data_IF_904462312510
#
_entry.id   IF_904462312510
#
_cell.length_a   1.000
_cell.length_b   1.000
_cell.length_c   1.000
_cell.angle_alpha   90.00
_cell.angle_beta   90.00
_cell.angle_gamma   90.00
#
_symmetry.space_group_name_H-M   'P 1'
#
loop_
_entity.id
_entity.type
_entity.pdbx_description
1 polymer ?
2 non-polymer ?
3 non-polymer ?
4 water ?
#
# COMPACT_ATOMS: atom_id res chain seq x y z
N UNK A 40 19.20 -19.57 -0.48
CA UNK A 40 19.72 -20.07 -1.81
C UNK A 40 20.01 -18.95 -2.81
N UNK A 41 19.08 -18.01 -2.96
CA UNK A 41 19.37 -16.83 -3.79
C UNK A 41 19.90 -15.73 -2.88
N UNK A 42 21.16 -15.33 -3.09
CA UNK A 42 21.71 -14.23 -2.30
C UNK A 42 21.23 -12.94 -2.97
N UNK A 43 20.85 -11.98 -2.15
CA UNK A 43 20.28 -10.74 -2.62
C UNK A 43 21.18 -9.58 -2.20
N UNK A 44 21.57 -8.78 -3.18
CA UNK A 44 22.47 -7.66 -2.96
C UNK A 44 21.90 -6.39 -3.52
N UNK A 45 21.85 -5.37 -2.69
CA UNK A 45 21.35 -4.07 -3.08
C UNK A 45 22.47 -3.11 -3.59
N UNK A 46 22.33 -2.62 -4.82
CA UNK A 46 23.21 -1.52 -5.30
C UNK A 46 22.58 -0.18 -4.96
N UNK A 47 23.36 0.67 -4.27
CA UNK A 47 22.85 1.91 -3.70
C UNK A 47 23.78 3.07 -4.04
N UNK A 48 23.20 4.25 -4.17
CA UNK A 48 23.93 5.49 -4.42
C UNK A 48 23.12 6.53 -5.15
N UNK A 49 23.67 7.75 -5.22
CA UNK A 49 22.95 8.92 -5.71
C UNK A 49 22.40 8.80 -7.13
N UNK A 50 21.48 9.71 -7.41
CA UNK A 50 20.98 9.93 -8.77
C UNK A 50 22.24 10.09 -9.62
N UNK A 51 22.33 9.29 -10.67
CA UNK A 51 23.43 9.30 -11.62
C UNK A 51 24.81 8.93 -11.07
N UNK A 52 24.88 8.29 -9.91
CA UNK A 52 26.11 7.60 -9.49
C UNK A 52 26.63 6.63 -10.57
N UNK A 53 25.73 5.86 -11.18
CA UNK A 53 26.11 4.87 -12.20
C UNK A 53 25.69 3.46 -11.86
N UNK A 54 24.66 3.34 -11.01
CA UNK A 54 24.10 2.06 -10.56
C UNK A 54 23.64 1.17 -11.72
N UNK A 55 22.81 1.69 -12.61
CA UNK A 55 22.34 0.94 -13.79
C UNK A 55 23.53 0.56 -14.67
N UNK A 56 24.53 1.44 -14.71
CA UNK A 56 25.72 1.21 -15.54
C UNK A 56 26.48 -0.01 -14.99
N UNK A 57 26.73 0.00 -13.68
CA UNK A 57 27.37 -1.10 -12.97
C UNK A 57 26.61 -2.43 -13.07
N UNK A 58 25.27 -2.41 -13.02
CA UNK A 58 24.50 -3.66 -13.03
C UNK A 58 24.40 -4.24 -14.46
N UNK A 59 24.33 -3.36 -15.47
CA UNK A 59 24.37 -3.75 -16.87
C UNK A 59 25.70 -4.38 -17.22
N UNK A 60 26.75 -3.95 -16.52
CA UNK A 60 28.03 -4.60 -16.61
C UNK A 60 27.98 -5.98 -15.95
N UNK A 61 27.69 -5.98 -14.64
CA UNK A 61 27.73 -7.18 -13.80
C UNK A 61 26.91 -8.37 -14.32
N UNK A 62 25.73 -8.12 -14.88
CA UNK A 62 24.82 -9.22 -15.23
C UNK A 62 25.34 -10.09 -16.40
N UNK A 63 26.26 -9.54 -17.17
CA UNK A 63 26.83 -10.18 -18.37
C UNK A 63 28.02 -11.06 -18.03
N UNK A 64 28.53 -10.87 -16.83
CA UNK A 64 29.77 -11.48 -16.40
C UNK A 64 29.52 -12.85 -15.75
N UNK A 65 28.26 -13.18 -15.53
CA UNK A 65 27.94 -14.53 -15.15
C UNK A 65 26.49 -14.84 -15.46
N UNK A 66 26.27 -16.00 -16.05
CA UNK A 66 24.93 -16.50 -16.24
C UNK A 66 24.23 -16.72 -14.89
N UNK A 67 25.00 -16.79 -13.81
CA UNK A 67 24.45 -16.94 -12.46
C UNK A 67 24.02 -15.62 -11.75
N UNK A 68 24.27 -14.50 -12.40
CA UNK A 68 23.97 -13.20 -11.81
C UNK A 68 22.84 -12.55 -12.60
N UNK A 69 21.78 -12.16 -11.90
CA UNK A 69 20.73 -11.39 -12.51
C UNK A 69 20.42 -10.11 -11.70
N UNK A 70 19.68 -9.20 -12.31
CA UNK A 70 19.50 -7.83 -11.76
C UNK A 70 18.03 -7.39 -11.82
N UNK A 71 17.52 -6.73 -10.77
CA UNK A 71 16.19 -6.09 -10.82
C UNK A 71 16.28 -4.57 -10.91
N UNK A 72 16.06 -4.01 -12.13
CA UNK A 72 15.99 -2.56 -12.29
C UNK A 72 14.99 -1.90 -11.35
N UNK A 73 15.30 -0.66 -10.93
CA UNK A 73 14.37 0.17 -10.15
C UNK A 73 13.29 0.68 -11.09
N UNK A 74 12.02 0.49 -10.71
CA UNK A 74 10.92 0.95 -11.56
C UNK A 74 10.92 2.45 -11.79
N UNK A 75 11.34 3.25 -10.79
CA UNK A 75 11.36 4.70 -11.04
C UNK A 75 12.11 5.01 -12.35
N UNK A 76 13.26 4.36 -12.57
CA UNK A 76 14.06 4.63 -13.77
C UNK A 76 13.35 4.17 -15.05
N UNK A 77 12.71 3.02 -15.01
CA UNK A 77 11.93 2.59 -16.18
C UNK A 77 10.84 3.63 -16.49
N UNK A 78 10.24 4.24 -15.46
CA UNK A 78 9.30 5.36 -15.65
C UNK A 78 9.93 6.58 -16.33
N UNK A 79 11.25 6.77 -16.15
CA UNK A 79 11.98 7.88 -16.82
C UNK A 79 12.57 7.41 -18.14
N UNK A 80 11.70 6.96 -19.05
CA UNK A 80 12.12 6.42 -20.35
C UNK A 80 10.95 6.45 -21.34
N UNK A 91 4.59 0.38 -22.97
CA UNK A 91 4.21 1.13 -21.78
C UNK A 91 2.89 0.59 -21.19
N UNK A 92 3.02 -0.29 -20.18
CA UNK A 92 1.85 -0.84 -19.45
C UNK A 92 1.21 0.21 -18.55
N UNK A 93 0.24 -0.20 -17.73
CA UNK A 93 -0.42 0.73 -16.81
C UNK A 93 0.48 1.24 -15.68
N UNK A 94 1.32 0.38 -15.10
CA UNK A 94 2.33 0.88 -14.15
C UNK A 94 3.29 1.85 -14.87
N UNK A 95 3.78 1.45 -16.05
CA UNK A 95 4.53 2.39 -16.90
C UNK A 95 3.70 3.66 -17.05
N UNK A 96 2.45 3.49 -17.49
CA UNK A 96 1.50 4.60 -17.59
C UNK A 96 1.32 5.41 -16.32
N UNK A 97 1.02 4.75 -15.18
CA UNK A 97 0.84 5.40 -13.88
C UNK A 97 2.11 6.13 -13.43
N UNK A 98 3.24 5.46 -13.58
CA UNK A 98 4.55 5.98 -13.12
C UNK A 98 5.03 7.24 -13.85
N UNK A 99 4.93 7.24 -15.18
CA UNK A 99 5.21 8.46 -15.99
C UNK A 99 4.42 9.63 -15.46
N UNK A 100 3.12 9.42 -15.30
CA UNK A 100 2.24 10.46 -14.82
C UNK A 100 2.61 10.92 -13.43
N UNK A 101 2.69 9.99 -12.49
CA UNK A 101 3.07 10.37 -11.12
C UNK A 101 4.51 10.86 -10.99
N UNK A 102 5.44 10.40 -11.85
CA UNK A 102 6.77 11.03 -11.86
C UNK A 102 6.68 12.45 -12.38
N UNK A 103 5.94 12.64 -13.46
CA UNK A 103 5.78 13.99 -14.00
C UNK A 103 5.08 14.93 -13.01
N UNK A 104 4.11 14.39 -12.24
CA UNK A 104 3.37 15.13 -11.21
C UNK A 104 4.32 15.52 -10.05
N UNK A 105 5.08 14.53 -9.60
CA UNK A 105 6.09 14.69 -8.53
C UNK A 105 7.11 15.80 -8.88
N UNK A 106 7.51 15.89 -10.15
CA UNK A 106 8.38 16.98 -10.66
C UNK A 106 7.69 18.34 -10.51
N UNK A 107 6.49 18.44 -11.08
CA UNK A 107 5.66 19.65 -11.06
C UNK A 107 5.31 20.22 -9.72
N UNK A 108 4.93 19.36 -8.77
CA UNK A 108 4.52 19.80 -7.43
C UNK A 108 4.88 18.72 -6.39
N UNK A 109 6.17 18.64 -5.98
CA UNK A 109 6.52 17.56 -5.04
C UNK A 109 5.74 17.52 -3.74
N UNK A 110 5.37 18.69 -3.20
CA UNK A 110 4.71 18.75 -1.90
C UNK A 110 3.32 18.07 -1.88
N UNK A 111 2.58 18.18 -2.98
CA UNK A 111 1.35 17.41 -3.33
C UNK A 111 1.52 15.87 -3.57
N UNK A 112 2.61 15.46 -4.24
CA UNK A 112 2.68 14.14 -4.88
C UNK A 112 3.65 13.14 -4.25
N UNK A 113 4.54 13.64 -3.39
CA UNK A 113 5.53 12.82 -2.69
C UNK A 113 4.99 11.56 -2.00
N UNK A 114 3.93 11.69 -1.20
CA UNK A 114 3.35 10.50 -0.55
C UNK A 114 2.89 9.45 -1.58
N UNK A 115 2.22 9.90 -2.64
CA UNK A 115 1.60 9.03 -3.63
C UNK A 115 2.69 8.35 -4.48
N UNK A 116 3.60 9.16 -5.01
CA UNK A 116 4.81 8.69 -5.68
C UNK A 116 5.59 7.66 -4.84
N UNK A 117 5.84 7.97 -3.56
CA UNK A 117 6.65 7.10 -2.68
C UNK A 117 5.99 5.74 -2.43
N UNK A 118 4.70 5.75 -2.12
CA UNK A 118 3.98 4.50 -1.94
C UNK A 118 4.04 3.70 -3.25
N UNK A 119 3.82 4.36 -4.40
CA UNK A 119 3.76 3.64 -5.67
C UNK A 119 5.11 3.17 -6.19
N UNK A 120 6.16 3.96 -5.96
CA UNK A 120 7.52 3.47 -6.24
C UNK A 120 7.88 2.24 -5.38
N UNK A 121 7.55 2.25 -4.10
CA UNK A 121 7.88 1.10 -3.27
C UNK A 121 7.08 -0.12 -3.64
N UNK A 122 5.77 0.06 -3.82
CA UNK A 122 4.92 -1.03 -4.24
C UNK A 122 5.49 -1.69 -5.49
N UNK A 123 5.77 -0.89 -6.53
CA UNK A 123 6.36 -1.34 -7.80
C UNK A 123 7.68 -2.07 -7.58
N UNK A 124 8.57 -1.48 -6.79
CA UNK A 124 9.82 -2.19 -6.45
C UNK A 124 9.61 -3.56 -5.77
N UNK A 125 8.67 -3.64 -4.83
CA UNK A 125 8.46 -4.88 -4.07
C UNK A 125 7.92 -5.93 -5.04
N UNK A 126 6.98 -5.51 -5.88
CA UNK A 126 6.37 -6.41 -6.85
C UNK A 126 7.44 -6.99 -7.74
N UNK A 127 8.30 -6.12 -8.29
CA UNK A 127 9.34 -6.50 -9.23
C UNK A 127 10.46 -7.34 -8.61
N UNK A 128 10.90 -7.00 -7.40
CA UNK A 128 11.86 -7.87 -6.72
C UNK A 128 11.28 -9.29 -6.56
N UNK A 129 9.98 -9.43 -6.25
CA UNK A 129 9.35 -10.78 -6.31
C UNK A 129 9.35 -11.39 -7.74
N UNK A 130 8.91 -10.63 -8.74
CA UNK A 130 8.86 -11.08 -10.15
C UNK A 130 10.18 -11.66 -10.68
N UNK A 131 11.29 -11.04 -10.31
CA UNK A 131 12.61 -11.58 -10.65
C UNK A 131 12.98 -12.73 -9.75
N UNK A 132 12.59 -12.64 -8.48
CA UNK A 132 13.08 -13.57 -7.44
C UNK A 132 12.45 -14.98 -7.44
N UNK A 133 11.14 -15.05 -7.61
CA UNK A 133 10.48 -16.35 -7.81
C UNK A 133 10.54 -16.81 -9.27
N UNK A 134 10.98 -15.93 -10.17
CA UNK A 134 10.92 -16.17 -11.62
C UNK A 134 12.22 -16.18 -12.43
N UNK A 135 13.38 -16.11 -11.78
CA UNK A 135 14.64 -16.16 -12.54
C UNK A 135 15.69 -17.03 -11.87
N UNK A 136 16.82 -17.24 -12.59
CA UNK A 136 18.00 -17.91 -12.05
C UNK A 136 17.67 -19.30 -11.50
N UNK A 137 16.85 -20.04 -12.24
CA UNK A 137 16.19 -21.21 -11.66
C UNK A 137 17.07 -22.42 -11.26
N UNK A 138 18.02 -22.79 -12.11
CA UNK A 138 18.94 -23.87 -11.76
C UNK A 138 20.36 -23.38 -11.50
N UNK A 139 20.60 -22.07 -11.67
CA UNK A 139 21.94 -21.49 -11.49
C UNK A 139 22.63 -22.13 -10.29
N UNK A 140 23.94 -22.34 -10.39
CA UNK A 140 24.65 -22.98 -9.26
C UNK A 140 24.98 -22.06 -8.10
N UNK A 141 25.25 -20.78 -8.39
CA UNK A 141 25.58 -19.84 -7.30
C UNK A 141 24.81 -18.53 -7.48
N UNK A 142 23.46 -18.63 -7.55
CA UNK A 142 22.68 -17.44 -7.96
C UNK A 142 22.87 -16.22 -7.07
N UNK A 143 23.07 -15.07 -7.70
CA UNK A 143 23.01 -13.78 -7.00
C UNK A 143 22.10 -12.88 -7.83
N UNK A 144 21.16 -12.24 -7.14
CA UNK A 144 20.33 -11.22 -7.77
C UNK A 144 20.81 -9.87 -7.22
N UNK A 145 21.02 -8.91 -8.12
CA UNK A 145 21.41 -7.56 -7.74
C UNK A 145 20.26 -6.55 -7.90
N UNK A 146 19.81 -6.03 -6.76
CA UNK A 146 18.73 -5.05 -6.73
C UNK A 146 19.30 -3.66 -7.01
N UNK A 147 18.69 -2.95 -7.97
CA UNK A 147 19.00 -1.54 -8.19
C UNK A 147 18.16 -0.80 -7.15
N UNK A 148 18.80 -0.43 -6.03
CA UNK A 148 18.16 0.13 -4.86
C UNK A 148 17.14 -0.83 -4.22
N UNK A 149 16.51 -0.36 -3.16
CA UNK A 149 15.87 -1.27 -2.25
C UNK A 149 14.75 -0.54 -1.54
N UNK A 150 13.88 -1.29 -0.90
CA UNK A 150 12.82 -0.73 -0.09
C UNK A 150 13.37 0.07 1.08
N UNK A 151 14.65 -0.13 1.42
CA UNK A 151 15.32 0.64 2.45
C UNK A 151 15.77 2.00 1.98
N UNK A 152 16.20 2.11 0.73
CA UNK A 152 16.48 3.44 0.20
C UNK A 152 15.18 4.18 -0.12
N UNK A 153 14.10 3.46 -0.41
CA UNK A 153 12.80 4.09 -0.57
C UNK A 153 12.39 4.89 0.69
N UNK A 154 12.52 4.26 1.86
CA UNK A 154 12.18 4.82 3.14
C UNK A 154 13.30 5.69 3.74
N UNK A 155 14.42 5.09 4.11
CA UNK A 155 15.42 5.79 4.99
C UNK A 155 16.25 6.85 4.26
N UNK A 156 16.20 6.82 2.94
CA UNK A 156 16.78 7.88 2.10
C UNK A 156 15.73 8.83 1.50
N UNK A 157 14.98 8.36 0.50
CA UNK A 157 14.20 9.25 -0.35
C UNK A 157 12.90 9.74 0.33
N UNK A 158 12.16 8.83 0.93
CA UNK A 158 10.91 9.16 1.63
C UNK A 158 11.25 10.04 2.83
N UNK A 159 12.15 9.59 3.69
CA UNK A 159 12.64 10.42 4.82
C UNK A 159 13.10 11.84 4.40
N UNK A 160 13.88 11.95 3.32
CA UNK A 160 14.31 13.26 2.83
C UNK A 160 13.18 14.13 2.34
N UNK A 161 12.13 13.51 1.81
CA UNK A 161 10.94 14.25 1.39
C UNK A 161 10.21 14.76 2.63
N UNK A 162 10.30 14.03 3.74
CA UNK A 162 9.72 14.44 4.98
C UNK A 162 10.51 15.67 5.50
N UNK A 163 11.83 15.55 5.48
CA UNK A 163 12.76 16.55 6.03
C UNK A 163 12.77 17.86 5.26
N UNK A 164 12.33 17.84 4.02
CA UNK A 164 12.30 19.06 3.23
C UNK A 164 10.85 19.48 3.06
N UNK A 165 10.00 18.87 3.87
CA UNK A 165 8.61 19.31 4.11
C UNK A 165 7.61 19.04 2.98
N UNK A 166 7.98 18.13 2.06
CA UNK A 166 7.12 17.71 0.94
C UNK A 166 6.09 16.67 1.36
N UNK A 167 6.29 16.07 2.52
CA UNK A 167 5.23 15.35 3.26
C UNK A 167 5.10 15.87 4.68
N UNK A 168 3.87 15.92 5.20
CA UNK A 168 3.62 16.27 6.59
C UNK A 168 3.86 15.04 7.51
N UNK A 169 3.71 15.20 8.82
CA UNK A 169 4.01 14.11 9.75
C UNK A 169 3.01 12.96 9.66
N UNK A 170 1.78 13.26 9.20
CA UNK A 170 0.74 12.24 9.07
C UNK A 170 1.02 11.46 7.80
N UNK A 171 1.46 12.13 6.73
CA UNK A 171 1.86 11.39 5.53
C UNK A 171 3.04 10.50 5.79
N UNK A 172 4.08 11.06 6.44
CA UNK A 172 5.29 10.31 6.71
C UNK A 172 4.93 9.10 7.58
N UNK A 173 4.18 9.35 8.64
CA UNK A 173 3.83 8.33 9.60
C UNK A 173 2.93 7.24 8.99
N UNK A 174 2.00 7.65 8.15
CA UNK A 174 1.17 6.70 7.39
C UNK A 174 2.07 5.88 6.46
N UNK A 175 2.99 6.54 5.76
CA UNK A 175 3.94 5.81 4.93
C UNK A 175 4.76 4.81 5.74
N UNK A 176 5.25 5.23 6.91
CA UNK A 176 6.07 4.34 7.71
C UNK A 176 5.29 3.11 8.15
N UNK A 177 4.01 3.28 8.47
CA UNK A 177 3.12 2.16 8.82
C UNK A 177 2.89 1.26 7.59
N UNK A 178 2.52 1.87 6.46
CA UNK A 178 2.29 1.15 5.18
C UNK A 178 3.57 0.32 4.77
N UNK A 179 4.76 0.91 4.95
CA UNK A 179 6.08 0.25 4.66
C UNK A 179 6.36 -0.96 5.54
N UNK A 180 6.46 -0.74 6.86
CA UNK A 180 6.56 -1.79 7.87
C UNK A 180 5.71 -2.99 7.49
N UNK A 181 4.43 -2.71 7.23
CA UNK A 181 3.43 -3.74 7.01
C UNK A 181 3.48 -4.37 5.62
N UNK A 182 3.67 -3.53 4.61
CA UNK A 182 3.75 -3.97 3.23
C UNK A 182 4.90 -4.97 3.07
N UNK A 183 6.02 -4.64 3.69
CA UNK A 183 7.20 -5.50 3.63
C UNK A 183 7.09 -6.73 4.52
N UNK A 184 6.43 -6.59 5.67
CA UNK A 184 6.22 -7.77 6.51
C UNK A 184 5.31 -8.78 5.83
N UNK A 185 4.19 -8.31 5.28
CA UNK A 185 3.22 -9.23 4.65
C UNK A 185 3.76 -9.98 3.45
N UNK A 186 4.22 -9.23 2.45
CA UNK A 186 4.59 -9.80 1.16
C UNK A 186 6.09 -9.73 0.89
N UNK A 187 6.81 -9.03 1.76
CA UNK A 187 8.19 -8.62 1.43
C UNK A 187 9.30 -9.44 2.08
N UNK A 188 8.91 -10.40 2.90
CA UNK A 188 9.85 -11.21 3.69
C UNK A 188 10.98 -11.94 2.95
N UNK A 189 10.73 -12.45 1.76
CA UNK A 189 11.80 -13.16 1.07
C UNK A 189 12.83 -12.16 0.50
N UNK A 190 12.74 -10.90 0.97
CA UNK A 190 13.56 -9.82 0.43
C UNK A 190 14.68 -9.34 1.35
N UNK A 191 14.80 -9.93 2.55
CA UNK A 191 15.96 -9.72 3.41
C UNK A 191 17.25 -9.61 2.58
N UNK A 192 18.05 -8.58 2.87
CA UNK A 192 19.28 -8.34 2.14
C UNK A 192 20.48 -9.07 2.75
N UNK A 193 21.28 -9.70 1.88
CA UNK A 193 22.49 -10.42 2.27
C UNK A 193 23.74 -9.54 2.28
N UNK A 194 23.73 -8.50 1.46
CA UNK A 194 24.76 -7.46 1.47
C UNK A 194 24.25 -6.25 0.71
N UNK A 195 24.94 -5.13 0.92
CA UNK A 195 24.77 -3.93 0.13
C UNK A 195 26.11 -3.47 -0.45
N UNK A 196 26.07 -3.04 -1.69
CA UNK A 196 27.18 -2.40 -2.33
C UNK A 196 26.84 -0.93 -2.46
N UNK A 197 27.54 -0.09 -1.70
CA UNK A 197 27.40 1.36 -1.87
C UNK A 197 28.38 1.87 -2.92
N UNK A 198 27.85 2.35 -4.04
CA UNK A 198 28.61 3.11 -5.03
C UNK A 198 28.67 4.59 -4.64
N UNK A 199 29.75 4.95 -3.94
CA UNK A 199 29.98 6.33 -3.53
C UNK A 199 30.56 7.21 -4.65
N UNK A 200 29.94 8.37 -4.88
CA UNK A 200 30.32 9.35 -5.95
C UNK A 200 29.88 10.80 -5.62
N UNK A 201 30.72 11.78 -5.97
CA UNK A 201 30.40 13.18 -5.62
C UNK A 201 29.15 13.73 -6.29
N UNK A 202 28.44 14.62 -5.56
CA UNK A 202 27.30 15.36 -6.11
C UNK A 202 27.64 15.98 -7.47
N UNK A 203 28.90 16.41 -7.62
CA UNK A 203 29.42 17.04 -8.83
C UNK A 203 29.48 16.08 -10.02
N UNK A 204 30.01 14.89 -9.79
CA UNK A 204 30.01 13.82 -10.82
C UNK A 204 28.57 13.50 -11.22
N UNK A 205 27.77 13.28 -10.20
CA UNK A 205 26.34 12.98 -10.33
C UNK A 205 25.64 14.01 -11.22
N UNK A 206 25.81 15.31 -10.89
CA UNK A 206 25.21 16.37 -11.71
C UNK A 206 25.75 16.36 -13.14
N UNK A 207 27.06 16.13 -13.27
CA UNK A 207 27.68 15.98 -14.59
C UNK A 207 27.10 14.79 -15.35
N UNK A 208 26.91 13.70 -14.61
CA UNK A 208 26.37 12.48 -15.19
C UNK A 208 24.89 12.63 -15.58
N UNK A 209 24.12 13.34 -14.75
CA UNK A 209 22.75 13.73 -15.18
C UNK A 209 22.76 14.34 -16.59
N UNK A 210 23.67 15.29 -16.84
CA UNK A 210 23.71 15.98 -18.12
C UNK A 210 24.07 15.03 -19.26
N UNK A 211 25.01 14.13 -18.99
CA UNK A 211 25.43 13.13 -19.96
C UNK A 211 24.32 12.16 -20.37
N UNK A 212 23.30 12.05 -19.53
CA UNK A 212 22.17 11.18 -19.83
C UNK A 212 21.13 11.95 -20.62
N UNK A 213 20.98 13.23 -20.29
CA UNK A 213 20.25 14.20 -21.13
C UNK A 213 18.75 14.20 -20.89
N UNK A 214 18.34 13.54 -19.81
CA UNK A 214 16.92 13.46 -19.43
C UNK A 214 16.41 14.89 -19.21
N UNK A 215 15.64 15.38 -20.18
CA UNK A 215 15.16 16.77 -20.18
C UNK A 215 14.40 17.09 -18.90
N UNK A 216 13.59 16.10 -18.47
CA UNK A 216 12.90 16.18 -17.21
C UNK A 216 13.88 16.39 -16.04
N UNK A 217 15.10 15.88 -16.17
CA UNK A 217 16.06 15.87 -15.05
C UNK A 217 17.07 17.03 -14.93
N UNK A 218 17.10 17.94 -15.91
CA UNK A 218 18.14 18.99 -15.96
C UNK A 218 18.05 19.98 -14.81
N UNK A 219 16.82 20.22 -14.36
CA UNK A 219 16.56 21.16 -13.27
C UNK A 219 16.89 20.68 -11.87
N UNK A 220 17.20 19.39 -11.71
CA UNK A 220 17.57 18.87 -10.37
C UNK A 220 18.89 19.54 -9.95
N UNK A 221 18.88 20.25 -8.80
CA UNK A 221 19.99 21.10 -8.43
C UNK A 221 21.02 20.39 -7.59
N UNK A 222 22.18 21.02 -7.45
CA UNK A 222 23.30 20.49 -6.70
C UNK A 222 23.01 20.22 -5.23
N UNK A 223 22.35 21.17 -4.57
CA UNK A 223 22.03 21.01 -3.16
C UNK A 223 21.06 19.81 -2.86
N UNK A 224 20.21 19.44 -3.81
CA UNK A 224 19.39 18.22 -3.67
C UNK A 224 20.28 16.95 -3.75
N UNK A 225 21.17 16.91 -4.74
CA UNK A 225 22.19 15.84 -4.82
C UNK A 225 23.03 15.81 -3.56
N UNK A 226 23.45 16.98 -3.09
CA UNK A 226 24.16 17.09 -1.81
C UNK A 226 23.44 16.53 -0.58
N UNK A 227 22.14 16.75 -0.41
CA UNK A 227 21.47 16.17 0.81
C UNK A 227 21.26 14.65 0.73
N UNK A 228 21.05 14.14 -0.48
CA UNK A 228 20.94 12.68 -0.66
C UNK A 228 22.32 12.06 -0.44
N UNK A 229 23.34 12.72 -0.98
CA UNK A 229 24.71 12.30 -0.71
C UNK A 229 24.87 12.09 0.80
N UNK A 230 24.47 13.09 1.60
CA UNK A 230 24.60 12.99 3.07
C UNK A 230 23.67 11.93 3.71
N UNK A 231 22.47 11.74 3.14
CA UNK A 231 21.62 10.62 3.58
C UNK A 231 22.31 9.27 3.32
N UNK A 232 22.93 9.13 2.15
CA UNK A 232 23.70 7.92 1.85
C UNK A 232 24.95 7.79 2.75
N UNK A 233 25.81 8.81 2.76
CA UNK A 233 27.06 8.73 3.56
C UNK A 233 26.70 8.31 4.99
N UNK A 234 25.74 9.01 5.58
CA UNK A 234 25.25 8.70 6.94
C UNK A 234 24.74 7.27 7.16
N UNK A 235 23.98 6.71 6.21
CA UNK A 235 23.46 5.35 6.41
C UNK A 235 24.46 4.23 6.05
N UNK A 236 25.26 4.42 5.01
CA UNK A 236 26.09 3.31 4.55
C UNK A 236 27.60 3.41 4.81
N UNK A 237 28.08 4.61 5.10
CA UNK A 237 29.49 4.83 5.46
C UNK A 237 29.67 5.14 6.95
N UNK A 238 29.16 6.30 7.36
CA UNK A 238 29.26 6.73 8.76
C UNK A 238 28.33 5.92 9.71
N UNK A 239 27.20 5.45 9.19
CA UNK A 239 26.26 4.55 9.92
C UNK A 239 25.51 5.16 11.12
N UNK A 240 25.33 6.49 11.07
CA UNK A 240 24.49 7.23 12.03
C UNK A 240 23.02 6.84 11.91
N UNK A 241 22.54 6.72 10.68
CA UNK A 241 21.13 6.50 10.39
C UNK A 241 20.46 5.27 11.04
N UNK A 242 19.52 5.56 11.94
CA UNK A 242 18.69 4.53 12.58
C UNK A 242 17.69 3.88 11.57
N UNK A 243 17.26 2.66 11.86
CA UNK A 243 16.21 1.97 11.07
C UNK A 243 15.39 1.04 11.98
N UNK A 244 14.18 0.71 11.55
CA UNK A 244 13.36 -0.26 12.27
C UNK A 244 13.51 -1.69 11.73
N UNK A 245 14.67 -1.99 11.18
CA UNK A 245 14.97 -3.32 10.70
C UNK A 245 16.29 -3.77 11.33
N UNK A 246 16.17 -4.53 12.43
CA UNK A 246 17.32 -4.95 13.24
C UNK A 246 18.51 -5.42 12.40
N UNK A 247 18.26 -6.36 11.49
CA UNK A 247 19.29 -7.01 10.68
C UNK A 247 20.11 -6.07 9.76
N UNK A 248 19.55 -4.89 9.43
CA UNK A 248 20.31 -3.86 8.69
C UNK A 248 21.57 -3.34 9.41
N UNK A 249 21.63 -3.59 10.72
CA UNK A 249 22.82 -3.30 11.52
C UNK A 249 23.96 -4.23 11.14
N UNK A 250 23.66 -5.53 11.09
CA UNK A 250 24.65 -6.57 10.88
C UNK A 250 24.99 -6.86 9.41
N UNK A 251 24.11 -6.49 8.48
CA UNK A 251 24.33 -6.84 7.07
C UNK A 251 25.60 -6.18 6.49
N UNK A 252 26.46 -7.00 5.85
CA UNK A 252 27.66 -6.57 5.14
C UNK A 252 27.46 -5.49 4.09
N UNK A 253 28.33 -4.48 4.13
CA UNK A 253 28.29 -3.35 3.21
C UNK A 253 29.62 -3.27 2.50
N UNK A 254 29.61 -3.04 1.19
CA UNK A 254 30.84 -2.76 0.44
C UNK A 254 30.75 -1.40 -0.20
N UNK A 255 31.80 -0.59 -0.02
CA UNK A 255 31.83 0.77 -0.59
C UNK A 255 32.79 0.95 -1.77
N UNK A 256 32.29 1.40 -2.92
CA UNK A 256 33.10 1.57 -4.13
C UNK A 256 33.05 2.98 -4.76
N UNK A 257 34.24 3.53 -4.96
CA UNK A 257 34.44 4.82 -5.61
C UNK A 257 34.21 4.85 -7.16
N UNK A 258 33.11 5.43 -7.61
CA UNK A 258 32.79 5.49 -9.06
C UNK A 258 32.99 6.88 -9.60
N UNK A 259 33.70 7.68 -8.81
CA UNK A 259 34.14 9.03 -9.20
C UNK A 259 34.80 9.00 -10.59
N UNK A 260 35.78 8.14 -10.77
CA UNK A 260 36.38 7.92 -12.08
C UNK A 260 35.50 7.01 -12.96
N UNK A 261 35.38 7.35 -14.25
CA UNK A 261 34.71 6.51 -15.25
C UNK A 261 35.10 5.03 -15.08
N UNK A 262 34.20 4.13 -15.46
CA UNK A 262 34.50 2.70 -15.38
C UNK A 262 33.94 1.91 -16.58
N UNK A 263 33.32 2.61 -17.53
CA UNK A 263 32.63 1.96 -18.64
C UNK A 263 33.53 1.08 -19.50
N UNK A 264 34.82 1.40 -19.55
CA UNK A 264 35.80 0.61 -20.27
C UNK A 264 36.95 0.22 -19.34
N UNK A 265 36.74 0.34 -18.04
CA UNK A 265 37.79 0.07 -17.05
C UNK A 265 37.18 -0.32 -15.70
N UNK A 266 36.64 -1.54 -15.63
CA UNK A 266 35.83 -1.92 -14.49
C UNK A 266 36.27 -3.15 -13.73
N UNK A 267 37.43 -3.70 -14.09
CA UNK A 267 37.85 -4.99 -13.54
C UNK A 267 38.11 -4.96 -12.06
N UNK A 268 38.74 -3.89 -11.58
CA UNK A 268 39.00 -3.76 -10.13
C UNK A 268 37.69 -3.68 -9.35
N UNK A 269 36.71 -2.99 -9.91
CA UNK A 269 35.35 -2.89 -9.28
C UNK A 269 34.74 -4.29 -9.13
N UNK A 270 34.82 -5.06 -10.20
CA UNK A 270 34.29 -6.43 -10.25
C UNK A 270 35.03 -7.32 -9.25
N UNK A 271 36.37 -7.25 -9.18
CA UNK A 271 37.12 -7.97 -8.12
C UNK A 271 36.64 -7.67 -6.70
N UNK A 272 36.35 -6.40 -6.41
CA UNK A 272 35.87 -6.08 -5.07
C UNK A 272 34.50 -6.76 -4.79
N UNK A 273 33.65 -6.87 -5.82
CA UNK A 273 32.35 -7.60 -5.72
C UNK A 273 32.49 -9.10 -5.38
N UNK A 274 33.18 -9.85 -6.26
CA UNK A 274 33.39 -11.30 -6.09
C UNK A 274 34.04 -11.62 -4.77
N UNK A 275 35.04 -10.84 -4.42
CA UNK A 275 35.65 -10.93 -3.10
C UNK A 275 34.61 -10.75 -1.96
N UNK A 276 33.87 -9.65 -2.04
CA UNK A 276 32.81 -9.34 -1.08
C UNK A 276 31.77 -10.47 -0.99
N UNK A 277 31.34 -10.99 -2.15
CA UNK A 277 30.36 -12.08 -2.20
C UNK A 277 30.81 -13.33 -1.43
N UNK A 278 32.11 -13.65 -1.52
CA UNK A 278 32.65 -14.84 -0.82
C UNK A 278 32.63 -14.77 0.69
N UNK A 279 32.45 -13.58 1.23
CA UNK A 279 32.29 -13.40 2.67
C UNK A 279 30.85 -13.72 3.09
N UNK A 280 30.01 -14.09 2.12
CA UNK A 280 28.58 -14.30 2.39
C UNK A 280 28.19 -15.75 2.08
N UNK B 40 -11.77 -22.56 8.00
CA UNK B 40 -13.11 -23.01 8.51
C UNK B 40 -13.86 -21.97 9.35
N UNK B 41 -13.27 -20.80 9.59
CA UNK B 41 -14.03 -19.65 10.09
C UNK B 41 -14.81 -19.07 8.89
N UNK B 42 -16.13 -18.87 9.03
CA UNK B 42 -16.94 -18.19 8.02
C UNK B 42 -16.72 -16.66 8.07
N UNK B 43 -16.67 -16.04 6.90
CA UNK B 43 -16.42 -14.60 6.76
C UNK B 43 -17.60 -13.94 6.05
N UNK B 44 -18.31 -13.12 6.77
CA UNK B 44 -19.50 -12.49 6.27
C UNK B 44 -19.33 -10.99 6.41
N UNK B 45 -19.41 -10.27 5.30
CA UNK B 45 -19.38 -8.81 5.40
C UNK B 45 -20.79 -8.23 5.65
N UNK B 46 -20.87 -7.21 6.49
CA UNK B 46 -22.08 -6.43 6.73
C UNK B 46 -21.95 -5.12 5.95
N UNK B 47 -22.66 -5.02 4.81
CA UNK B 47 -22.61 -3.81 3.97
C UNK B 47 -23.80 -2.84 4.21
N UNK B 48 -23.53 -1.56 3.98
CA UNK B 48 -24.57 -0.50 4.03
C UNK B 48 -24.08 0.92 4.10
N UNK B 49 -25.00 1.87 3.92
CA UNK B 49 -24.68 3.30 3.97
C UNK B 49 -24.37 3.82 5.38
N UNK B 50 -23.82 5.04 5.41
CA UNK B 50 -23.41 5.75 6.61
C UNK B 50 -24.57 5.91 7.62
N UNK B 51 -24.32 5.39 8.82
CA UNK B 51 -25.29 5.43 9.92
C UNK B 51 -26.58 4.62 9.66
N UNK B 52 -26.55 3.80 8.60
CA UNK B 52 -27.65 2.87 8.29
C UNK B 52 -27.97 1.82 9.39
N UNK B 53 -27.03 1.58 10.30
CA UNK B 53 -27.25 0.71 11.46
C UNK B 53 -26.29 -0.47 11.57
N UNK B 54 -25.17 -0.38 10.86
CA UNK B 54 -24.20 -1.49 10.76
C UNK B 54 -23.60 -1.82 12.13
N UNK B 55 -23.12 -0.81 12.83
CA UNK B 55 -22.41 -0.99 14.08
C UNK B 55 -23.40 -1.47 15.18
N UNK B 56 -24.63 -0.95 15.16
CA UNK B 56 -25.65 -1.39 16.13
C UNK B 56 -25.92 -2.86 15.92
N UNK B 57 -26.23 -3.22 14.66
CA UNK B 57 -26.58 -4.59 14.27
C UNK B 57 -25.43 -5.57 14.60
N UNK B 58 -24.24 -5.25 14.11
CA UNK B 58 -23.08 -6.08 14.39
C UNK B 58 -22.86 -6.33 15.89
N UNK B 59 -23.05 -5.31 16.73
CA UNK B 59 -22.95 -5.49 18.18
C UNK B 59 -24.01 -6.44 18.70
N UNK B 60 -25.21 -6.36 18.13
CA UNK B 60 -26.28 -7.27 18.48
C UNK B 60 -25.96 -8.73 18.12
N UNK B 61 -25.43 -8.98 16.92
CA UNK B 61 -25.07 -10.37 16.55
C UNK B 61 -23.95 -10.92 17.45
N UNK B 62 -22.94 -10.11 17.74
CA UNK B 62 -21.86 -10.55 18.65
C UNK B 62 -22.38 -11.08 20.00
N UNK B 63 -23.44 -10.45 20.54
CA UNK B 63 -24.04 -10.86 21.84
C UNK B 63 -24.76 -12.23 21.86
N UNK B 64 -25.08 -12.79 20.70
CA UNK B 64 -26.03 -13.90 20.63
C UNK B 64 -25.40 -15.26 20.61
N UNK B 65 -24.21 -15.36 20.02
CA UNK B 65 -23.50 -16.63 19.90
C UNK B 65 -22.06 -16.48 20.33
N UNK B 66 -21.60 -17.49 21.06
CA UNK B 66 -20.22 -17.56 21.47
C UNK B 66 -19.37 -17.84 20.26
N UNK B 67 -19.97 -18.46 19.23
CA UNK B 67 -19.31 -18.62 17.94
C UNK B 67 -19.39 -17.33 17.08
N UNK B 68 -19.94 -16.25 17.59
CA UNK B 68 -20.02 -15.07 16.71
C UNK B 68 -19.12 -13.92 17.16
N UNK B 69 -18.22 -13.49 16.28
CA UNK B 69 -17.39 -12.34 16.58
C UNK B 69 -17.47 -11.30 15.47
N UNK B 70 -16.98 -10.10 15.79
CA UNK B 70 -17.08 -8.91 14.96
C UNK B 70 -15.69 -8.33 14.60
N UNK B 71 -15.55 -7.75 13.41
CA UNK B 71 -14.42 -6.88 13.07
C UNK B 71 -14.99 -5.49 12.71
N UNK B 72 -14.93 -4.56 13.68
CA UNK B 72 -15.47 -3.25 13.40
C UNK B 72 -14.62 -2.58 12.33
N UNK B 73 -15.17 -1.57 11.70
CA UNK B 73 -14.48 -0.94 10.59
C UNK B 73 -13.50 0.09 11.13
N UNK B 74 -12.26 0.08 10.64
CA UNK B 74 -11.27 1.05 11.09
C UNK B 74 -11.76 2.50 11.14
N UNK B 75 -12.34 3.01 10.04
CA UNK B 75 -12.69 4.45 10.01
C UNK B 75 -13.80 4.87 10.99
N UNK B 76 -14.68 3.90 11.29
CA UNK B 76 -15.67 4.04 12.34
C UNK B 76 -14.99 4.41 13.67
N UNK B 77 -13.87 3.76 13.98
CA UNK B 77 -13.18 3.97 15.25
C UNK B 77 -12.41 5.29 15.27
N UNK B 78 -11.92 5.73 14.12
CA UNK B 78 -11.32 7.07 13.98
C UNK B 78 -12.41 8.15 14.06
N UNK B 79 -13.65 7.73 13.80
CA UNK B 79 -14.82 8.64 13.74
C UNK B 79 -15.37 9.01 15.12
N UNK B 91 -4.38 5.59 22.92
CA UNK B 91 -4.12 6.34 21.68
C UNK B 91 -3.07 5.67 20.80
N UNK B 92 -3.49 4.61 20.10
CA UNK B 92 -2.68 3.83 19.15
C UNK B 92 -2.05 4.70 18.05
N UNK B 93 -0.98 4.19 17.43
CA UNK B 93 -0.38 4.90 16.31
C UNK B 93 -1.32 4.99 15.12
N UNK B 94 -2.10 3.92 14.88
CA UNK B 94 -3.13 3.94 13.83
C UNK B 94 -4.22 4.98 14.08
N UNK B 95 -4.57 5.19 15.35
CA UNK B 95 -5.67 6.09 15.71
C UNK B 95 -5.33 7.56 15.56
N UNK B 96 -4.09 7.95 15.87
CA UNK B 96 -3.65 9.31 15.61
C UNK B 96 -3.68 9.67 14.12
N UNK B 97 -2.99 8.88 13.29
CA UNK B 97 -3.04 9.02 11.84
C UNK B 97 -4.46 9.01 11.31
N UNK B 98 -5.20 8.00 11.76
CA UNK B 98 -6.59 7.82 11.35
C UNK B 98 -7.42 9.04 11.70
N UNK B 99 -7.33 9.49 12.96
CA UNK B 99 -7.96 10.74 13.41
C UNK B 99 -7.64 11.94 12.54
N UNK B 100 -6.34 12.17 12.28
CA UNK B 100 -5.86 13.26 11.42
C UNK B 100 -6.33 13.19 9.97
N UNK B 101 -6.14 12.05 9.33
CA UNK B 101 -6.51 11.97 7.91
C UNK B 101 -8.05 12.10 7.63
N UNK B 102 -8.86 11.63 8.58
CA UNK B 102 -10.32 11.76 8.48
C UNK B 102 -10.76 13.21 8.47
N UNK B 103 -10.10 14.02 9.30
CA UNK B 103 -10.39 15.44 9.45
C UNK B 103 -9.89 16.18 8.21
N UNK B 104 -8.68 15.81 7.77
CA UNK B 104 -8.13 16.40 6.56
C UNK B 104 -8.98 16.07 5.35
N UNK B 105 -9.58 14.89 5.35
CA UNK B 105 -10.55 14.49 4.34
C UNK B 105 -11.83 15.35 4.37
N UNK B 106 -12.37 15.55 5.58
CA UNK B 106 -13.58 16.41 5.79
C UNK B 106 -13.39 17.86 5.35
N UNK B 107 -12.16 18.38 5.48
CA UNK B 107 -11.82 19.75 5.08
C UNK B 107 -11.47 19.90 3.60
N UNK B 108 -10.75 18.95 3.00
CA UNK B 108 -10.36 19.02 1.59
C UNK B 108 -10.24 17.67 0.88
N UNK B 109 -11.37 17.14 0.38
CA UNK B 109 -11.36 15.76 -0.06
C UNK B 109 -10.50 15.50 -1.29
N UNK B 110 -10.42 16.45 -2.23
CA UNK B 110 -9.63 16.22 -3.44
C UNK B 110 -8.12 16.36 -3.24
N UNK B 111 -7.69 16.75 -2.05
CA UNK B 111 -6.28 16.63 -1.63
C UNK B 111 -5.99 15.28 -0.91
N UNK B 112 -6.94 14.77 -0.11
CA UNK B 112 -6.66 13.67 0.80
C UNK B 112 -7.39 12.35 0.54
N UNK B 113 -8.24 12.32 -0.50
CA UNK B 113 -9.00 11.12 -0.84
C UNK B 113 -8.08 9.91 -1.04
N UNK B 114 -7.04 10.05 -1.89
CA UNK B 114 -6.13 8.91 -2.15
C UNK B 114 -5.45 8.41 -0.90
N UNK B 115 -4.89 9.32 -0.10
CA UNK B 115 -4.23 8.99 1.16
C UNK B 115 -5.24 8.28 2.06
N UNK B 116 -6.48 8.80 2.08
CA UNK B 116 -7.51 8.27 2.96
C UNK B 116 -7.91 6.87 2.61
N UNK B 117 -8.29 6.65 1.36
CA UNK B 117 -8.62 5.32 0.86
C UNK B 117 -7.53 4.27 1.05
N UNK B 118 -6.29 4.64 0.74
CA UNK B 118 -5.17 3.73 0.95
C UNK B 118 -5.06 3.29 2.42
N UNK B 119 -5.08 4.25 3.35
CA UNK B 119 -4.92 3.92 4.77
C UNK B 119 -6.15 3.21 5.37
N UNK B 120 -7.35 3.69 5.02
CA UNK B 120 -8.59 2.98 5.40
C UNK B 120 -8.60 1.48 5.04
N UNK B 121 -8.23 1.17 3.80
CA UNK B 121 -8.16 -0.21 3.33
C UNK B 121 -7.03 -1.00 4.02
N UNK B 122 -5.86 -0.40 4.17
CA UNK B 122 -4.77 -1.07 4.86
C UNK B 122 -5.14 -1.45 6.30
N UNK B 123 -5.65 -0.47 7.03
CA UNK B 123 -6.06 -0.59 8.41
C UNK B 123 -7.16 -1.63 8.52
N UNK B 124 -7.95 -1.81 7.44
CA UNK B 124 -8.99 -2.84 7.43
C UNK B 124 -8.37 -4.21 7.21
N UNK B 125 -7.47 -4.34 6.23
CA UNK B 125 -6.89 -5.63 5.85
C UNK B 125 -6.17 -6.18 7.06
N UNK B 126 -5.47 -5.32 7.79
CA UNK B 126 -4.76 -5.78 8.96
C UNK B 126 -5.67 -6.03 10.17
N UNK B 127 -6.79 -5.32 10.30
CA UNK B 127 -7.73 -5.62 11.38
C UNK B 127 -8.38 -6.97 11.14
N UNK B 128 -8.77 -7.25 9.88
CA UNK B 128 -9.35 -8.53 9.47
C UNK B 128 -8.35 -9.70 9.57
N UNK B 129 -7.12 -9.50 9.08
CA UNK B 129 -6.09 -10.55 9.11
C UNK B 129 -5.83 -11.04 10.53
N UNK B 130 -5.83 -10.09 11.46
CA UNK B 130 -5.58 -10.32 12.88
C UNK B 130 -6.66 -11.17 13.54
N UNK B 131 -7.92 -10.92 13.17
CA UNK B 131 -9.08 -11.59 13.77
C UNK B 131 -9.15 -13.07 13.39
N UNK B 132 -8.96 -13.41 12.12
CA UNK B 132 -8.69 -14.81 11.76
C UNK B 132 -7.64 -15.43 12.70
N UNK B 133 -6.70 -14.61 13.18
CA UNK B 133 -5.49 -15.10 13.87
C UNK B 133 -5.47 -15.11 15.39
N UNK B 134 -6.57 -14.70 16.00
CA UNK B 134 -6.81 -14.89 17.43
C UNK B 134 -8.14 -15.57 17.70
N UNK B 135 -9.22 -14.78 17.59
CA UNK B 135 -10.62 -15.21 17.77
C UNK B 135 -10.98 -16.51 17.02
N UNK B 136 -11.97 -17.24 17.56
CA UNK B 136 -12.64 -18.39 16.91
C UNK B 136 -11.86 -19.70 16.68
N UNK B 137 -10.70 -19.82 17.30
CA UNK B 137 -10.00 -21.09 17.27
C UNK B 137 -10.81 -22.20 17.96
N UNK B 138 -11.54 -21.83 19.01
CA UNK B 138 -12.33 -22.77 19.82
C UNK B 138 -13.85 -22.73 19.55
N UNK B 139 -14.23 -22.80 18.27
CA UNK B 139 -15.65 -22.83 17.88
C UNK B 139 -15.95 -23.99 16.91
N UNK B 140 -17.17 -24.53 16.98
CA UNK B 140 -17.65 -25.57 16.06
C UNK B 140 -18.34 -24.90 14.88
N UNK B 141 -19.04 -23.80 15.16
CA UNK B 141 -19.72 -23.03 14.14
C UNK B 141 -19.19 -21.57 14.13
N UNK B 142 -17.92 -21.37 13.76
CA UNK B 142 -17.35 -20.02 13.90
C UNK B 142 -17.77 -19.05 12.79
N UNK B 143 -18.19 -17.85 13.18
CA UNK B 143 -18.59 -16.87 12.17
C UNK B 143 -17.92 -15.54 12.48
N UNK B 144 -17.25 -14.98 11.47
CA UNK B 144 -16.61 -13.68 11.56
C UNK B 144 -17.43 -12.70 10.73
N UNK B 145 -18.10 -11.76 11.41
CA UNK B 145 -18.82 -10.67 10.73
C UNK B 145 -17.91 -9.42 10.60
N UNK B 146 -17.67 -9.00 9.37
CA UNK B 146 -16.86 -7.82 9.07
C UNK B 146 -17.77 -6.60 8.86
N UNK B 147 -17.50 -5.51 9.56
CA UNK B 147 -18.18 -4.24 9.28
C UNK B 147 -17.58 -3.60 8.02
N UNK B 148 -18.26 -3.82 6.87
CA UNK B 148 -17.82 -3.50 5.51
C UNK B 148 -16.68 -4.42 5.01
N UNK B 149 -16.32 -4.30 3.73
CA UNK B 149 -15.26 -5.13 3.19
C UNK B 149 -14.24 -4.31 2.36
N UNK B 150 -13.19 -4.97 1.89
CA UNK B 150 -12.26 -4.40 0.92
C UNK B 150 -12.96 -3.99 -0.38
N UNK B 151 -14.02 -4.70 -0.77
CA UNK B 151 -14.74 -4.44 -2.04
C UNK B 151 -15.61 -3.24 -1.85
N UNK B 152 -16.12 -3.13 -0.64
CA UNK B 152 -16.79 -1.95 -0.15
C UNK B 152 -15.88 -0.71 -0.30
N UNK B 153 -14.70 -0.76 0.33
CA UNK B 153 -13.68 0.30 0.24
C UNK B 153 -13.45 0.91 -1.16
N UNK B 154 -13.35 0.02 -2.13
CA UNK B 154 -12.99 0.32 -3.50
C UNK B 154 -14.17 0.64 -4.43
N UNK B 155 -15.28 -0.09 -4.30
CA UNK B 155 -16.39 -0.01 -5.29
C UNK B 155 -17.59 0.79 -4.80
N UNK B 156 -17.52 1.19 -3.55
CA UNK B 156 -18.52 2.13 -3.04
C UNK B 156 -17.81 3.46 -2.85
N UNK B 157 -16.75 3.47 -2.04
CA UNK B 157 -16.19 4.71 -1.60
C UNK B 157 -15.16 5.29 -2.56
N UNK B 158 -14.12 4.53 -2.88
CA UNK B 158 -13.06 4.97 -3.80
C UNK B 158 -13.61 5.23 -5.22
N UNK B 159 -14.48 4.36 -5.70
CA UNK B 159 -15.09 4.59 -7.01
C UNK B 159 -15.91 5.89 -7.02
N UNK B 160 -16.67 6.11 -5.95
CA UNK B 160 -17.46 7.34 -5.80
C UNK B 160 -16.64 8.62 -5.77
N UNK B 161 -15.55 8.64 -4.98
CA UNK B 161 -14.68 9.83 -4.89
C UNK B 161 -14.06 10.18 -6.25
N UNK B 162 -13.64 9.16 -7.00
CA UNK B 162 -13.10 9.39 -8.33
C UNK B 162 -14.16 9.89 -9.33
N UNK B 163 -15.36 9.32 -9.26
CA UNK B 163 -16.45 9.72 -10.16
C UNK B 163 -16.92 11.12 -9.79
N UNK B 164 -16.73 11.48 -8.54
CA UNK B 164 -17.02 12.81 -8.07
C UNK B 164 -15.78 13.71 -8.11
N UNK B 165 -14.76 13.30 -8.88
CA UNK B 165 -13.55 14.11 -9.14
C UNK B 165 -12.71 14.51 -7.94
N UNK B 166 -12.75 13.71 -6.88
CA UNK B 166 -11.91 14.02 -5.74
C UNK B 166 -10.63 13.18 -5.78
N UNK B 167 -10.57 12.26 -6.74
CA UNK B 167 -9.31 11.61 -7.09
C UNK B 167 -9.21 11.73 -8.57
N UNK B 168 -8.03 12.07 -9.07
CA UNK B 168 -7.86 12.12 -10.51
C UNK B 168 -7.55 10.71 -11.01
N UNK B 169 -7.45 10.57 -12.34
CA UNK B 169 -7.29 9.31 -13.05
C UNK B 169 -6.10 8.50 -12.51
N UNK B 170 -4.93 9.14 -12.43
CA UNK B 170 -3.71 8.50 -11.96
C UNK B 170 -3.97 7.88 -10.60
N UNK B 171 -4.46 8.69 -9.64
CA UNK B 171 -4.71 8.26 -8.24
C UNK B 171 -5.66 7.07 -8.20
N UNK B 172 -6.70 7.13 -9.02
CA UNK B 172 -7.63 6.02 -9.19
C UNK B 172 -6.99 4.75 -9.82
N UNK B 173 -6.16 4.85 -10.86
CA UNK B 173 -5.53 3.62 -11.40
C UNK B 173 -4.38 3.06 -10.50
N UNK B 174 -3.78 3.94 -9.70
CA UNK B 174 -2.71 3.54 -8.76
C UNK B 174 -3.37 2.80 -7.58
N UNK B 175 -4.44 3.40 -7.05
CA UNK B 175 -5.22 2.79 -6.00
C UNK B 175 -5.68 1.40 -6.39
N UNK B 176 -6.20 1.27 -7.60
CA UNK B 176 -6.78 0.03 -8.08
C UNK B 176 -5.70 -1.01 -8.33
N UNK B 177 -4.60 -0.58 -8.97
CA UNK B 177 -3.40 -1.42 -9.10
C UNK B 177 -3.04 -2.05 -7.76
N UNK B 178 -2.77 -1.22 -6.76
CA UNK B 178 -2.41 -1.67 -5.41
C UNK B 178 -3.49 -2.57 -4.78
N UNK B 179 -4.74 -2.11 -4.78
CA UNK B 179 -5.85 -2.95 -4.34
C UNK B 179 -5.83 -4.32 -5.05
N UNK B 180 -5.70 -4.33 -6.38
CA UNK B 180 -5.67 -5.58 -7.14
C UNK B 180 -4.47 -6.44 -6.81
N UNK B 181 -3.32 -5.84 -6.53
CA UNK B 181 -2.12 -6.65 -6.39
C UNK B 181 -2.08 -7.36 -5.06
N UNK B 182 -2.39 -6.60 -4.02
CA UNK B 182 -2.41 -7.08 -2.65
C UNK B 182 -3.60 -8.01 -2.31
N UNK B 183 -4.83 -7.55 -2.56
CA UNK B 183 -5.98 -8.41 -2.31
C UNK B 183 -5.93 -9.71 -3.11
N UNK B 184 -5.02 -9.77 -4.07
CA UNK B 184 -4.79 -11.02 -4.81
C UNK B 184 -3.44 -11.68 -4.50
N UNK B 185 -2.79 -11.27 -3.40
CA UNK B 185 -1.67 -12.00 -2.83
C UNK B 185 -2.16 -13.01 -1.79
N UNK B 186 -3.31 -12.72 -1.20
CA UNK B 186 -3.86 -13.51 -0.08
C UNK B 186 -4.65 -14.76 -0.50
N UNK B 187 -4.65 -15.07 -1.79
CA UNK B 187 -5.30 -16.28 -2.31
C UNK B 187 -6.78 -16.41 -2.00
N UNK B 188 -7.10 -17.01 -0.85
CA UNK B 188 -8.49 -17.27 -0.40
C UNK B 188 -8.78 -16.87 1.08
N UNK B 189 -7.94 -16.03 1.68
CA UNK B 189 -7.88 -15.85 3.13
C UNK B 189 -8.94 -14.93 3.76
N UNK B 190 -9.10 -13.74 3.19
CA UNK B 190 -10.10 -12.82 3.71
C UNK B 190 -11.42 -12.97 2.93
N UNK B 191 -11.34 -13.66 1.78
CA UNK B 191 -12.45 -13.98 0.87
C UNK B 191 -13.74 -14.31 1.61
N UNK B 192 -14.84 -13.68 1.19
CA UNK B 192 -16.10 -13.75 1.93
C UNK B 192 -16.85 -15.04 1.62
N UNK B 193 -17.55 -15.58 2.61
CA UNK B 193 -18.52 -16.68 2.43
C UNK B 193 -19.89 -16.14 2.01
N UNK B 194 -20.19 -14.91 2.44
CA UNK B 194 -21.37 -14.19 1.98
C UNK B 194 -21.53 -12.77 2.46
N UNK B 195 -22.51 -12.08 1.91
CA UNK B 195 -22.72 -10.66 2.17
C UNK B 195 -24.11 -10.38 2.77
N UNK B 196 -24.14 -9.53 3.77
CA UNK B 196 -25.39 -9.07 4.39
C UNK B 196 -25.54 -7.56 4.24
N UNK B 197 -26.60 -7.12 3.55
CA UNK B 197 -26.79 -5.70 3.19
C UNK B 197 -27.91 -5.04 3.97
N UNK B 198 -27.52 -4.12 4.84
CA UNK B 198 -28.48 -3.35 5.61
C UNK B 198 -28.91 -2.16 4.79
N UNK B 199 -30.13 -2.26 4.30
CA UNK B 199 -30.65 -1.34 3.34
C UNK B 199 -31.54 -0.35 4.08
N UNK B 200 -31.15 0.92 3.99
CA UNK B 200 -31.96 2.03 4.47
C UNK B 200 -32.16 2.99 3.28
N UNK B 201 -32.85 4.09 3.56
CA UNK B 201 -32.91 5.23 2.65
C UNK B 201 -31.96 6.31 3.15
N UNK B 202 -31.68 7.30 2.28
CA UNK B 202 -30.86 8.41 2.70
C UNK B 202 -31.42 9.24 3.88
N UNK B 203 -32.74 9.55 3.87
CA UNK B 203 -33.33 10.37 4.96
C UNK B 203 -33.22 9.62 6.27
N UNK B 204 -33.48 8.32 6.21
CA UNK B 204 -33.22 7.40 7.33
C UNK B 204 -31.81 7.59 7.86
N UNK B 205 -30.83 7.40 6.98
CA UNK B 205 -29.42 7.68 7.28
C UNK B 205 -29.14 9.10 7.81
N UNK B 206 -29.84 10.12 7.28
CA UNK B 206 -29.63 11.49 7.79
C UNK B 206 -30.09 11.64 9.26
N UNK B 207 -31.35 11.26 9.54
CA UNK B 207 -31.88 11.16 10.92
C UNK B 207 -30.77 10.64 11.83
N UNK B 208 -30.36 9.42 11.51
CA UNK B 208 -29.49 8.64 12.38
C UNK B 208 -28.10 9.27 12.55
N UNK B 209 -27.60 9.91 11.50
CA UNK B 209 -26.42 10.82 11.62
C UNK B 209 -26.67 11.95 12.67
N UNK B 210 -27.86 12.56 12.66
CA UNK B 210 -28.15 13.55 13.72
C UNK B 210 -28.29 12.88 15.07
N UNK B 211 -28.99 11.74 15.11
CA UNK B 211 -29.11 10.97 16.35
C UNK B 211 -27.74 10.60 16.93
N UNK B 212 -26.86 10.09 16.05
CA UNK B 212 -25.55 9.56 16.45
C UNK B 212 -24.61 10.65 17.01
N UNK B 213 -24.64 11.85 16.42
CA UNK B 213 -24.10 13.06 17.07
C UNK B 213 -22.60 13.30 17.21
N UNK B 214 -21.82 12.89 16.21
CA UNK B 214 -20.38 13.26 16.12
C UNK B 214 -20.28 14.60 15.35
N UNK B 215 -19.49 15.56 15.87
CA UNK B 215 -19.48 16.94 15.32
C UNK B 215 -19.37 17.01 13.80
N UNK B 216 -18.39 16.30 13.24
CA UNK B 216 -17.95 16.53 11.87
C UNK B 216 -18.84 15.88 10.80
N UNK B 217 -19.61 14.87 11.21
CA UNK B 217 -20.61 14.21 10.34
C UNK B 217 -21.89 15.08 10.18
N UNK B 218 -22.07 16.02 11.11
CA UNK B 218 -23.24 16.90 11.15
C UNK B 218 -23.29 17.81 9.91
N UNK B 219 -22.20 17.79 9.13
CA UNK B 219 -22.18 18.49 7.84
C UNK B 219 -22.66 17.66 6.66
N UNK B 220 -22.75 16.33 6.82
CA UNK B 220 -22.98 15.46 5.64
C UNK B 220 -24.31 15.79 5.00
N UNK B 221 -24.26 16.25 3.73
CA UNK B 221 -25.50 16.67 3.07
C UNK B 221 -26.23 15.49 2.52
N UNK B 222 -27.57 15.58 2.52
CA UNK B 222 -28.40 14.46 2.12
C UNK B 222 -27.88 13.94 0.80
N UNK B 223 -27.41 14.89 -0.02
CA UNK B 223 -26.84 14.65 -1.36
C UNK B 223 -25.78 13.53 -1.48
N UNK B 224 -24.84 13.55 -0.54
CA UNK B 224 -23.75 12.58 -0.51
C UNK B 224 -24.33 11.19 -0.32
N UNK B 225 -25.14 11.06 0.74
CA UNK B 225 -25.84 9.82 1.09
C UNK B 225 -26.58 9.24 -0.12
N UNK B 226 -27.08 10.11 -0.99
CA UNK B 226 -27.77 9.65 -2.19
C UNK B 226 -26.84 9.01 -3.21
N UNK B 227 -25.66 9.59 -3.43
CA UNK B 227 -24.69 8.95 -4.32
C UNK B 227 -24.29 7.61 -3.67
N UNK B 228 -24.05 7.64 -2.35
CA UNK B 228 -23.66 6.41 -1.63
C UNK B 228 -24.75 5.32 -1.68
N UNK B 229 -26.03 5.70 -1.68
CA UNK B 229 -27.10 4.69 -1.88
C UNK B 229 -27.18 4.02 -3.27
N UNK B 230 -27.22 4.82 -4.34
CA UNK B 230 -27.32 4.25 -5.70
C UNK B 230 -26.30 3.12 -5.91
N UNK B 231 -25.08 3.32 -5.41
CA UNK B 231 -23.98 2.39 -5.65
C UNK B 231 -24.12 1.07 -4.88
N UNK B 232 -24.67 1.13 -3.68
CA UNK B 232 -24.92 -0.08 -2.91
C UNK B 232 -25.93 -0.95 -3.65
N UNK B 233 -26.85 -0.32 -4.40
CA UNK B 233 -27.89 -1.03 -5.18
C UNK B 233 -27.35 -1.76 -6.42
N UNK B 234 -26.50 -1.08 -7.18
CA UNK B 234 -25.89 -1.64 -8.40
C UNK B 234 -24.92 -2.77 -8.05
N UNK B 235 -24.25 -2.64 -6.90
CA UNK B 235 -23.37 -3.68 -6.46
C UNK B 235 -24.16 -4.91 -5.99
N UNK B 236 -25.00 -4.71 -4.99
CA UNK B 236 -25.56 -5.83 -4.23
C UNK B 236 -26.90 -6.38 -4.74
N UNK B 237 -27.86 -5.48 -4.99
CA UNK B 237 -29.22 -5.87 -5.39
C UNK B 237 -29.30 -6.40 -6.82
N UNK B 238 -29.16 -5.51 -7.80
CA UNK B 238 -29.21 -5.93 -9.20
C UNK B 238 -28.00 -6.77 -9.56
N UNK B 239 -27.03 -6.83 -8.63
CA UNK B 239 -25.75 -7.49 -8.88
C UNK B 239 -25.24 -7.17 -10.29
N UNK B 240 -25.24 -5.87 -10.61
CA UNK B 240 -24.71 -5.33 -11.86
C UNK B 240 -23.18 -5.41 -11.90
N UNK B 241 -22.56 -4.67 -10.98
CA UNK B 241 -21.12 -4.35 -10.94
C UNK B 241 -20.21 -5.46 -11.43
N UNK B 242 -19.27 -5.11 -12.30
CA UNK B 242 -18.21 -6.01 -12.70
C UNK B 242 -17.01 -5.67 -11.83
N UNK B 243 -16.59 -6.62 -11.00
CA UNK B 243 -15.41 -6.45 -10.16
C UNK B 243 -14.26 -7.31 -10.70
N UNK B 244 -13.06 -7.10 -10.18
CA UNK B 244 -11.89 -7.85 -10.62
C UNK B 244 -11.76 -9.21 -9.92
N UNK B 245 -12.68 -9.50 -9.00
CA UNK B 245 -12.57 -10.64 -8.09
C UNK B 245 -13.57 -11.76 -8.42
N UNK B 246 -13.07 -12.81 -9.07
CA UNK B 246 -13.90 -13.89 -9.66
C UNK B 246 -14.96 -14.49 -8.74
N UNK B 247 -14.50 -15.21 -7.71
CA UNK B 247 -15.36 -15.86 -6.71
C UNK B 247 -16.52 -14.99 -6.17
N UNK B 248 -16.36 -13.67 -6.21
CA UNK B 248 -17.35 -12.71 -5.67
C UNK B 248 -18.65 -12.71 -6.46
N UNK B 249 -18.58 -13.13 -7.71
CA UNK B 249 -19.78 -13.31 -8.54
C UNK B 249 -20.58 -14.51 -8.03
N UNK B 250 -19.90 -15.44 -7.37
CA UNK B 250 -20.51 -16.59 -6.67
C UNK B 250 -20.59 -16.43 -5.13
N UNK B 251 -20.69 -15.19 -4.67
CA UNK B 251 -20.93 -14.86 -3.26
C UNK B 251 -22.43 -14.59 -3.03
N UNK B 252 -23.10 -15.39 -2.18
CA UNK B 252 -24.54 -15.20 -2.02
C UNK B 252 -24.84 -14.01 -1.14
N UNK B 253 -25.96 -13.36 -1.38
CA UNK B 253 -26.24 -12.11 -0.67
C UNK B 253 -27.55 -12.19 0.08
N UNK B 254 -27.56 -11.65 1.30
CA UNK B 254 -28.78 -11.45 2.08
C UNK B 254 -29.09 -9.96 2.20
N UNK B 255 -30.18 -9.51 1.58
CA UNK B 255 -30.63 -8.14 1.80
C UNK B 255 -31.65 -8.09 2.89
N UNK B 256 -31.43 -7.20 3.85
CA UNK B 256 -32.37 -6.87 4.91
C UNK B 256 -32.80 -5.40 4.83
N UNK B 257 -34.10 -5.21 4.73
CA UNK B 257 -34.73 -3.91 4.88
C UNK B 257 -34.58 -3.44 6.34
N UNK B 258 -33.87 -2.34 6.58
CA UNK B 258 -33.58 -1.91 7.97
C UNK B 258 -34.04 -0.51 8.41
N UNK B 259 -34.97 0.10 7.67
CA UNK B 259 -35.55 1.42 8.02
C UNK B 259 -36.34 1.53 9.37
N UNK B 260 -37.09 0.48 9.74
CA UNK B 260 -37.70 0.37 11.08
C UNK B 260 -36.62 0.27 12.19
N UNK B 261 -36.71 1.13 13.21
CA UNK B 261 -35.81 1.10 14.36
C UNK B 261 -35.82 -0.36 14.88
N UNK B 262 -34.65 -1.00 14.98
CA UNK B 262 -34.63 -2.46 15.19
C UNK B 262 -33.90 -2.92 16.45
N UNK B 263 -33.60 -2.00 17.35
CA UNK B 263 -32.87 -2.29 18.58
C UNK B 263 -33.72 -3.12 19.57
N UNK B 264 -35.02 -3.13 19.37
CA UNK B 264 -35.91 -3.82 20.28
C UNK B 264 -36.55 -4.99 19.56
N UNK B 265 -36.56 -4.94 18.23
CA UNK B 265 -37.21 -5.96 17.42
C UNK B 265 -36.32 -6.46 16.29
N UNK B 266 -35.16 -7.01 16.65
CA UNK B 266 -34.24 -7.60 15.67
C UNK B 266 -34.45 -9.10 15.44
N UNK B 267 -35.37 -9.71 16.17
CA UNK B 267 -35.49 -11.16 16.10
C UNK B 267 -35.72 -11.67 14.68
N UNK B 268 -36.61 -11.02 13.92
CA UNK B 268 -36.93 -11.40 12.54
C UNK B 268 -35.70 -11.29 11.63
N UNK B 269 -34.95 -10.21 11.78
CA UNK B 269 -33.72 -10.00 11.01
C UNK B 269 -32.75 -11.14 11.33
N UNK B 270 -32.54 -11.39 12.61
CA UNK B 270 -31.59 -12.43 13.05
C UNK B 270 -31.99 -13.83 12.65
N UNK B 271 -33.31 -14.13 12.61
CA UNK B 271 -33.77 -15.39 12.06
C UNK B 271 -33.34 -15.60 10.60
N UNK B 272 -33.33 -14.52 9.82
CA UNK B 272 -32.89 -14.57 8.43
C UNK B 272 -31.36 -14.81 8.33
N UNK B 273 -30.59 -14.07 9.12
CA UNK B 273 -29.13 -14.29 9.19
C UNK B 273 -28.85 -15.76 9.47
N UNK B 274 -29.48 -16.34 10.52
CA UNK B 274 -29.38 -17.78 10.78
C UNK B 274 -29.76 -18.69 9.59
N UNK B 275 -30.96 -18.52 9.04
CA UNK B 275 -31.35 -19.20 7.80
C UNK B 275 -30.27 -19.12 6.68
N UNK B 276 -29.72 -17.92 6.48
CA UNK B 276 -28.67 -17.65 5.47
C UNK B 276 -27.34 -18.37 5.81
N UNK B 277 -26.89 -18.26 7.06
CA UNK B 277 -25.63 -18.91 7.52
C UNK B 277 -25.69 -20.44 7.41
N UNK B 278 -26.89 -20.99 7.48
CA UNK B 278 -27.11 -22.44 7.42
C UNK B 278 -27.08 -22.98 6.00
N UNK B 279 -27.57 -22.18 5.05
CA UNK B 279 -27.49 -22.53 3.62
C UNK B 279 -26.06 -22.37 3.14
N UNK B 280 -25.35 -21.45 3.79
CA UNK B 280 -24.06 -20.97 3.32
C UNK B 280 -22.99 -22.04 3.30
#
# INVERSE_FOLDING_TARGET
MGSSHHHHHHSSGLVPRGSHMATPPKRSSPSFSASSEGTRIKKISIEGNIAAGKSTFVNILKQLSEDWEVVPEPVARWSNVQSTQDEFEELTMEQKNGGNVLQMMYEKPERWSFTFQTYACLSRIRAQLASLNGKLKDAEKPVLFFERSVYSDRYIFASNLYESESMNETEWTIYQDWHDWMNNQFGQSLELDGIIYLQATPETCLHRIYLRGRNEEQGIPLEYLEKLHYKHESWLLHRTLKTNFDYLQEVPILTLDVNEDFKDKYESLVEKVKEFLSTL
MGSSHHHHHHSSGLVPRGSHMATPPKRSSPSFSASSEGTRIKKISIEGNIAAGKSTFVNILKQLSEDWEVVPEPVARWSNVQSTQDEFEELTMEQKNGGNVLQMMYEKPERWSFTFQTYACLSRIRAQLASLNGKLKDAEKPVLFFERSVYSDRYIFASNLYESESMNETEWTIYQDWHDWMNNQFGQSLELDGIIYLQATPETCLHRIYLRGRNEEQGIPLEYLEKLHYKHESWLLHRTLKTNFDYLQEVPILTLDVNEDFKDKYESLVEKVKEFLSTL
#
